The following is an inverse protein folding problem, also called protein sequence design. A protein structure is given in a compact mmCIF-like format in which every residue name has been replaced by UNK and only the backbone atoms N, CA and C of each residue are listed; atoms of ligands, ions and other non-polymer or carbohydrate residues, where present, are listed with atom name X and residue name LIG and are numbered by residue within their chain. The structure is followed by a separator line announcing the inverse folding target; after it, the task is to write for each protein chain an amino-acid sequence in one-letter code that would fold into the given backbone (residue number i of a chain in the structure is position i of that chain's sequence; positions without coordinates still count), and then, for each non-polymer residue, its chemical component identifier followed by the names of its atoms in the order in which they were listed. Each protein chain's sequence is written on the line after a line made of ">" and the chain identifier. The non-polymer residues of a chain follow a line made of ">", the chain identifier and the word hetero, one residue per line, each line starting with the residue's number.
data_IF_458126655338
#
_entry.id   IF_458126655338
#
_cell.length_a   1.000
_cell.length_b   1.000
_cell.length_c   1.000
_cell.angle_alpha   90.00
_cell.angle_beta   90.00
_cell.angle_gamma   90.00
#
_symmetry.space_group_name_H-M   'P 1'
#
loop_
_entity.id
_entity.type
_entity.pdbx_description
1 polymer ?
#
# COMPACT_ATOMS: atom_id res chain seq x y z
N UNK A 1 -20.70 14.08 -11.80
CA UNK A 1 -21.07 13.83 -13.50
C UNK A 1 -21.77 15.54 -14.17
N UNK A 2 -22.55 15.69 -13.56
CA UNK A 2 -23.17 17.09 -13.71
C UNK A 2 -22.22 18.30 -14.24
N UNK A 3 -21.55 18.68 -13.32
CA UNK A 3 -19.95 19.72 -13.66
C UNK A 3 -19.41 19.64 -14.44
N UNK A 4 -19.17 18.02 -15.04
CA UNK A 4 -18.53 17.87 -16.09
C UNK A 4 -18.87 18.30 -17.85
N UNK A 5 -20.47 18.26 -17.47
CA UNK A 5 -21.41 19.00 -18.78
C UNK A 5 -21.08 20.15 -18.86
N UNK A 6 -21.33 20.62 -17.79
CA UNK A 6 -21.93 22.25 -18.00
C UNK A 6 -20.65 23.21 -17.66
N UNK A 7 -19.34 23.14 -17.33
CA UNK A 7 -18.50 23.92 -17.59
C UNK A 7 -17.25 23.42 -17.69
N UNK A 8 -16.59 24.29 -18.58
CA UNK A 8 -14.76 23.89 -18.63
C UNK A 8 -14.27 24.54 -17.61
N UNK A 9 -13.83 24.08 -16.71
CA UNK A 9 -13.15 24.47 -15.86
C UNK A 9 -11.38 24.65 -16.20
N UNK A 10 -11.03 25.25 -15.93
CA UNK A 10 -9.74 25.88 -15.86
C UNK A 10 -8.72 24.85 -14.75
N UNK A 11 -7.42 24.07 -15.00
CA UNK A 11 -7.07 23.48 -14.39
C UNK A 11 -6.66 23.90 -12.85
N UNK A 12 -6.42 25.15 -12.83
CA UNK A 12 -6.19 25.83 -11.34
C UNK A 12 -7.84 25.79 -10.68
N UNK A 13 -8.70 25.71 -11.49
CA UNK A 13 -10.52 25.66 -11.09
C UNK A 13 -10.48 24.22 -10.46
N UNK A 14 -10.39 23.66 -11.04
CA UNK A 14 -10.65 22.00 -11.06
C UNK A 14 -9.68 21.62 -9.50
N UNK A 15 -8.38 22.22 -9.42
CA UNK A 15 -7.52 22.01 -8.02
C UNK A 15 -8.37 22.79 -7.11
N UNK A 16 -9.13 24.39 -7.16
CA UNK A 16 -9.56 24.50 -6.10
C UNK A 16 -10.69 23.91 -5.28
N UNK A 17 -11.59 23.31 -6.04
CA UNK A 17 -12.98 22.25 -6.06
C UNK A 17 -12.13 21.32 -5.64
N UNK A 18 -10.89 20.44 -6.09
CA UNK A 18 -10.61 19.15 -5.48
C UNK A 18 -9.58 18.97 -3.90
N UNK A 19 -9.70 20.73 -3.96
CA UNK A 19 -8.42 21.07 -2.53
C UNK A 19 -9.02 20.21 -1.27
N UNK A 20 -10.37 20.60 -1.14
CA UNK A 20 -11.08 20.09 0.77
C UNK A 20 -10.99 18.57 0.52
N UNK A 21 -11.42 17.91 -0.88
CA UNK A 21 -10.86 16.38 -0.75
C UNK A 21 -9.61 15.67 -0.77
N UNK A 22 -8.46 16.30 -1.12
CA UNK A 22 -7.31 16.45 -0.57
C UNK A 22 -6.89 16.36 0.33
N UNK A 23 -7.29 17.53 1.13
CA UNK A 23 -6.42 18.01 2.91
C UNK A 23 -7.65 16.67 3.21
N UNK A 24 -8.80 16.42 3.44
CA UNK A 24 -9.92 15.17 3.66
C UNK A 24 -8.49 14.04 3.60
N UNK A 25 -7.93 13.49 2.70
CA UNK A 25 -7.45 12.11 2.26
C UNK A 25 -6.12 12.50 2.73
N UNK A 26 -4.85 13.79 3.31
CA UNK A 26 -4.22 13.63 3.82
C UNK A 26 -4.69 13.41 5.29
N UNK A 27 -5.44 14.08 5.84
CA UNK A 27 -5.63 13.84 7.37
C UNK A 27 -5.95 12.33 7.48
N UNK A 28 -6.47 12.06 7.00
CA UNK A 28 -6.92 10.51 7.17
C UNK A 28 -5.88 9.80 7.25
N UNK A 29 -5.06 9.45 6.03
CA UNK A 29 -3.52 8.67 5.87
C UNK A 29 -2.63 9.02 7.30
N UNK A 30 -2.90 10.08 7.57
CA UNK A 30 -2.17 10.80 8.66
C UNK A 30 -1.97 9.89 10.03
N UNK A 31 -3.78 9.62 10.45
CA UNK A 31 -3.99 9.09 11.63
C UNK A 31 -4.70 7.67 10.96
N UNK A 32 -4.47 6.97 10.14
CA UNK A 32 -4.62 5.50 9.81
C UNK A 32 -3.40 4.85 10.17
N UNK A 33 -2.29 5.51 9.54
CA UNK A 33 -0.99 5.11 9.68
C UNK A 33 -0.40 4.45 11.28
N UNK A 34 -0.48 4.88 11.79
CA UNK A 34 -0.15 4.92 13.35
C UNK A 34 -0.82 3.69 14.05
N UNK A 35 -2.16 4.34 13.89
CA UNK A 35 -3.25 3.97 14.31
C UNK A 35 -3.01 2.43 13.80
N UNK A 36 -2.94 1.92 12.74
CA UNK A 36 -3.13 0.62 12.71
C UNK A 36 -1.94 -0.17 12.97
N UNK A 37 -0.57 0.56 12.94
CA UNK A 37 0.89 -0.24 13.79
C UNK A 37 0.00 -0.44 15.74
N UNK A 38 -0.39 0.87 15.99
CA UNK A 38 -0.52 0.08 17.97
C UNK A 38 -1.78 -0.89 17.95
N UNK A 39 -2.83 -0.49 16.70
CA UNK A 39 -3.51 -1.12 17.17
C UNK A 39 -3.18 -3.04 16.53
N UNK A 40 -2.48 -3.24 15.73
CA UNK A 40 -2.18 -4.69 15.42
C UNK A 40 -1.12 -4.92 16.67
N UNK A 41 -0.36 -4.28 16.88
CA UNK A 41 0.60 -4.61 18.14
C UNK A 41 -0.07 -4.87 19.45
N UNK A 42 -1.07 -4.29 19.66
CA UNK A 42 -1.67 -4.58 20.79
C UNK A 42 -2.61 -5.74 20.58
N UNK A 43 -3.63 -5.89 19.65
CA UNK A 43 -4.27 -7.19 19.19
C UNK A 43 -3.32 -8.33 19.27
N UNK A 44 -2.35 -8.69 18.78
CA UNK A 44 -1.06 -9.70 18.87
C UNK A 44 -0.87 -10.04 19.88
N UNK A 45 -0.55 -8.95 20.76
CA UNK A 45 0.48 -8.65 21.88
C UNK A 45 -1.38 -10.27 22.96
N UNK A 46 -2.54 -9.86 22.64
CA UNK A 46 -2.66 -10.32 23.41
C UNK A 46 -3.73 -12.14 23.08
N UNK A 47 -2.42 -12.19 22.15
CA UNK A 47 -2.84 -13.98 21.42
C UNK A 47 -1.82 -14.23 22.07
N UNK A 48 -1.38 -14.42 23.26
CA UNK A 48 -0.38 -14.92 24.03
C UNK A 48 -0.33 -16.67 24.16
N UNK A 49 -1.65 -16.89 24.22
CA UNK A 49 -2.07 -18.24 25.21
C UNK A 49 -2.05 -19.29 23.91
N UNK A 50 -1.60 -20.66 24.58
CA UNK A 50 -1.58 -21.97 23.39
C UNK A 50 -2.97 -21.80 22.70
N UNK A 51 -4.04 -21.57 23.80
CA UNK A 51 -5.70 -21.98 23.03
C UNK A 51 -6.26 -20.58 22.28
N UNK A 52 -5.42 -19.56 22.55
CA UNK A 52 -5.92 -18.20 21.72
C UNK A 52 -5.56 -18.43 20.50
N UNK A 53 -4.05 -18.84 20.37
CA UNK A 53 -3.20 -19.02 19.22
C UNK A 53 -3.68 -20.42 18.37
N UNK A 54 -4.85 -21.03 18.95
CA UNK A 54 -5.43 -22.03 18.09
C UNK A 54 -6.57 -21.89 17.52
N UNK A 55 -7.25 -20.36 18.55
CA UNK A 55 -8.37 -19.96 17.85
C UNK A 55 -8.42 -18.70 16.79
N UNK A 56 -7.46 -17.82 17.18
CA UNK A 56 -6.55 -17.27 15.53
C UNK A 56 -6.75 -17.75 14.82
N UNK A 57 -5.56 -19.06 14.77
CA UNK A 57 -5.50 -19.82 13.51
C UNK A 57 -6.77 -20.26 13.03
N UNK A 58 -7.59 -20.82 13.42
CA UNK A 58 -8.96 -21.03 12.72
C UNK A 58 -9.52 -20.09 11.96
N UNK A 59 -9.81 -18.73 12.91
CA UNK A 59 -10.16 -17.26 12.60
C UNK A 59 -9.45 -16.99 10.72
N UNK A 60 -7.97 -16.85 11.35
CA UNK A 60 -7.34 -16.68 9.97
C UNK A 60 -7.34 -17.33 8.55
N UNK A 61 -7.82 -18.46 8.63
CA UNK A 61 -7.82 -19.92 8.20
C UNK A 61 -9.12 -19.52 7.41
N UNK A 62 -9.97 -19.30 7.95
CA UNK A 62 -11.72 -18.82 7.35
C UNK A 62 -11.55 -17.55 7.01
N UNK A 63 -10.78 -16.56 7.43
CA UNK A 63 -11.11 -14.88 6.86
C UNK A 63 -10.56 -15.46 5.10
N UNK A 64 -9.34 -16.68 5.61
CA UNK A 64 -8.58 -16.00 4.35
C UNK A 64 -9.36 -16.91 3.04
N UNK A 65 -9.66 -17.96 3.72
CA UNK A 65 -10.91 -19.02 2.64
C UNK A 65 -11.62 -17.85 2.22
N UNK A 66 -12.51 -16.95 2.54
CA UNK A 66 -13.89 -16.09 2.34
C UNK A 66 -13.07 -15.06 1.85
N UNK A 67 -11.83 -14.33 1.82
CA UNK A 67 -11.08 -13.34 0.95
C UNK A 67 -11.27 -13.73 -0.29
N UNK A 68 -10.04 -14.88 -0.63
CA UNK A 68 -10.12 -15.90 -1.70
C UNK A 68 -11.55 -16.18 -2.96
N UNK A 69 -13.09 -16.32 -1.90
CA UNK A 69 -14.13 -16.87 -2.66
C UNK A 69 -14.51 -15.41 -3.16
N UNK A 70 -14.44 -14.12 -2.16
CA UNK A 70 -14.77 -13.15 -2.70
C UNK A 70 -13.73 -11.95 -3.71
N UNK A 71 -12.67 -12.38 -3.36
CA UNK A 71 -11.81 -11.52 -4.33
C UNK A 71 -11.85 -12.17 -5.99
N UNK A 72 -12.10 -13.70 -5.70
CA UNK A 72 -12.38 -14.71 -7.29
C UNK A 72 -13.75 -13.84 -7.72
N UNK A 73 -14.87 -13.78 -7.07
CA UNK A 73 -16.91 -13.52 -7.51
C UNK A 73 -15.97 -12.16 -7.78
N UNK A 74 -15.20 -11.45 -7.43
CA UNK A 74 -15.52 -9.66 -7.44
C UNK A 74 -15.05 -9.77 -8.76
N UNK A 75 -13.72 -10.09 -9.06
CA UNK A 75 -13.00 -9.91 -10.36
C UNK A 75 -13.61 -10.51 -11.26
N UNK A 76 -14.40 -12.09 -11.23
CA UNK A 76 -15.52 -12.65 -12.29
C UNK A 76 -16.56 -11.53 -12.55
N UNK A 77 -17.22 -10.62 -11.77
CA UNK A 77 -18.16 -9.89 -12.14
C UNK A 77 -17.62 -8.58 -12.53
N UNK A 78 -16.60 -8.12 -12.07
CA UNK A 78 -15.68 -7.18 -12.97
C UNK A 78 -15.70 -6.93 -14.08
N UNK A 79 -14.97 -8.41 -15.00
CA UNK A 79 -14.71 -9.10 -16.01
C UNK A 79 -15.85 -9.02 -17.04
N UNK A 80 -17.38 -9.21 -16.25
CA UNK A 80 -18.19 -9.72 -16.98
C UNK A 80 -18.62 -8.47 -17.53
N UNK A 81 -19.04 -7.65 -16.27
CA UNK A 81 -19.97 -6.60 -16.53
C UNK A 81 -19.62 -4.97 -17.16
N UNK A 82 -17.74 -5.17 -16.56
CA UNK A 82 -16.82 -4.01 -17.16
C UNK A 82 -17.40 -2.81 -17.06
N UNK A 83 -17.89 -2.33 -15.52
CA UNK A 83 -18.18 -1.53 -15.19
C UNK A 83 -16.98 0.08 -15.60
N UNK A 84 -17.45 1.02 -16.46
CA UNK A 84 -16.67 2.08 -17.08
C UNK A 84 -16.37 2.03 -18.22
N UNK A 85 -16.30 0.68 -19.17
CA UNK A 85 -16.17 0.81 -20.25
C UNK A 85 -17.03 1.67 -20.96
N UNK A 86 -17.16 3.15 -21.29
CA UNK A 86 -17.37 3.87 -22.07
C UNK A 86 -16.39 3.72 -23.40
N UNK A 87 -16.59 3.43 -25.00
CA UNK A 87 -15.76 3.77 -25.97
C UNK A 87 -15.26 4.92 -26.50
N UNK A 88 -15.81 5.92 -26.09
CA UNK A 88 -15.52 7.53 -26.18
C UNK A 88 -14.49 7.64 -25.74
N UNK A 89 -13.55 7.03 -24.09
CA UNK A 89 -12.68 7.18 -23.10
C UNK A 89 -11.20 7.21 -24.10
N UNK A 90 -11.64 6.53 -25.31
CA UNK A 90 -10.37 5.48 -25.89
C UNK A 90 -8.96 6.58 -26.48
N UNK A 91 -9.23 7.69 -27.30
CA UNK A 91 -8.67 8.59 -27.74
C UNK A 91 -7.99 9.69 -26.54
N UNK A 92 -8.33 9.87 -25.19
CA UNK A 92 -7.26 10.62 -24.62
C UNK A 92 -6.21 9.69 -22.97
N UNK A 93 -6.75 8.37 -23.13
CA UNK A 93 -5.65 7.84 -22.50
C UNK A 93 -4.74 6.96 -23.17
N UNK A 94 -3.55 7.66 -23.52
CA UNK A 94 -2.39 6.79 -24.11
C UNK A 94 -1.50 6.26 -22.34
N UNK A 95 -2.12 5.00 -22.03
CA UNK A 95 -2.14 4.27 -20.73
C UNK A 95 -0.92 3.92 -21.80
N UNK A 96 0.29 4.46 -20.99
CA UNK A 96 1.42 4.25 -21.39
C UNK A 96 2.05 2.63 -20.31
N UNK A 97 1.31 1.59 -21.28
CA UNK A 97 1.18 0.31 -20.54
C UNK A 97 2.82 -0.12 -20.34
N UNK A 98 3.28 0.43 -19.16
CA UNK A 98 4.05 -0.29 -18.11
C UNK A 98 4.02 -1.46 -18.11
N UNK A 99 4.50 -2.44 -18.97
CA UNK A 99 4.90 -3.61 -18.84
C UNK A 99 5.30 -4.71 -17.51
N UNK A 100 3.87 -4.60 -16.87
CA UNK A 100 4.18 -4.53 -15.28
C UNK A 100 4.23 -5.71 -15.50
N UNK A 101 5.35 -6.32 -15.15
CA UNK A 101 5.77 -7.75 -15.23
C UNK A 101 5.44 -8.12 -13.48
N UNK A 102 4.14 -8.94 -14.03
CA UNK A 102 4.07 -9.53 -12.79
C UNK A 102 4.62 -10.12 -11.69
N UNK A 103 5.60 -10.95 -12.02
CA UNK A 103 6.73 -11.04 -11.27
C UNK A 103 7.49 -9.90 -10.19
N UNK A 104 8.21 -9.36 -10.98
CA UNK A 104 8.96 -7.73 -10.34
C UNK A 104 7.83 -7.48 -8.98
N UNK A 105 6.26 -7.13 -9.14
CA UNK A 105 5.29 -6.86 -8.89
C UNK A 105 5.19 -7.59 -7.11
N UNK A 106 5.45 -8.77 -7.34
CA UNK A 106 5.57 -9.74 -6.54
C UNK A 106 7.00 -10.05 -5.73
N UNK A 107 8.18 -9.35 -6.49
CA UNK A 107 9.12 -9.85 -5.85
C UNK A 107 9.45 -8.13 -5.07
N UNK A 108 8.37 -7.01 -5.17
CA UNK A 108 8.62 -5.67 -4.78
C UNK A 108 7.77 -6.13 -3.31
N UNK A 109 6.83 -6.78 -3.82
CA UNK A 109 5.62 -7.03 -2.48
C UNK A 109 6.51 -8.18 -1.45
N UNK A 110 7.10 -9.31 -1.70
CA UNK A 110 8.07 -9.87 -0.39
C UNK A 110 9.38 -8.54 -0.22
N UNK A 111 9.69 -8.20 -1.26
CA UNK A 111 10.85 -6.64 -0.41
C UNK A 111 10.18 -6.00 0.32
N UNK A 112 8.84 -5.37 0.04
CA UNK A 112 8.04 -4.65 1.31
C UNK A 112 7.22 -5.07 2.38
N UNK A 113 7.18 -6.57 2.82
CA UNK A 113 6.82 -7.45 3.57
C UNK A 113 8.25 -7.64 4.69
N UNK A 114 9.13 -7.20 4.38
CA UNK A 114 10.66 -7.10 5.25
C UNK A 114 11.06 -5.66 4.93
N UNK A 115 10.87 -4.89 5.11
CA UNK A 115 11.67 -3.22 5.09
C UNK A 115 13.18 -3.14 5.52
N UNK A 116 13.81 -2.76 5.01
CA UNK A 116 15.17 -2.29 5.10
C UNK A 116 15.52 -1.77 6.77
N UNK A 117 14.19 -0.70 6.79
CA UNK A 117 14.11 0.31 8.41
C UNK A 117 12.33 0.51 8.58
N UNK A 118 12.46 0.21 9.44
CA UNK A 118 10.93 0.54 10.22
C UNK A 118 10.46 1.71 10.16
N UNK A 119 11.33 2.85 10.65
CA UNK A 119 11.26 4.30 10.17
C UNK A 119 10.68 4.73 8.71
N UNK A 120 11.74 4.01 7.89
CA UNK A 120 11.54 4.59 6.85
C UNK A 120 10.19 4.03 5.85
N UNK A 121 9.56 2.43 6.67
CA UNK A 121 8.28 2.24 6.37
C UNK A 121 7.32 3.06 6.07
N UNK A 122 7.48 3.49 7.11
CA UNK A 122 6.11 5.12 7.84
C UNK A 122 5.92 6.01 6.61
N UNK A 123 7.16 5.87 5.91
CA UNK A 123 7.26 7.44 5.09
C UNK A 123 7.88 6.89 3.45
N UNK A 124 8.36 5.49 3.34
CA UNK A 124 8.03 5.30 1.81
C UNK A 124 8.24 4.15 2.07
N UNK A 125 7.58 3.53 0.39
CA UNK A 125 7.87 1.69 -0.28
C UNK A 125 8.93 2.02 -1.45
N UNK A 126 9.73 0.32 -1.53
CA UNK A 126 10.13 -0.51 -2.74
C UNK A 126 9.58 -0.63 -3.81
N UNK A 127 9.89 0.20 -4.52
CA UNK A 127 9.59 -0.13 -6.10
C UNK A 127 10.97 0.27 -7.05
N UNK A 128 10.61 -1.48 -8.25
CA UNK A 128 10.74 -1.61 -8.78
C UNK A 128 10.92 -0.69 -10.28
N UNK A 129 11.74 0.07 -10.85
CA UNK A 129 11.00 1.06 -11.99
C UNK A 129 12.63 0.67 -13.22
N UNK A 130 11.38 0.53 -14.88
CA UNK A 130 12.29 0.14 -15.75
C UNK A 130 12.75 1.31 -15.90
N UNK A 131 13.83 1.74 -16.10
CA UNK A 131 15.20 2.86 -16.21
C UNK A 131 15.33 2.88 -17.72
N UNK A 132 15.32 3.50 -19.00
CA UNK A 132 15.84 3.06 -19.86
C UNK A 132 16.94 3.90 -20.15
N UNK A 133 18.40 2.52 -19.62
CA UNK A 133 19.33 2.51 -19.54
C UNK A 133 20.00 3.18 -21.21
N UNK A 134 20.41 4.46 -21.68
CA UNK A 134 21.22 3.90 -23.06
C UNK A 134 22.50 3.96 -23.01
N UNK A 135 22.91 2.56 -23.71
CA UNK A 135 24.19 1.97 -23.05
C UNK A 135 25.25 2.07 -24.66
N UNK A 136 26.44 2.78 -24.43
CA UNK A 136 27.03 3.21 -25.61
C UNK A 136 27.70 2.49 -25.99
N UNK A 137 27.13 1.20 -27.27
CA UNK A 137 27.24 -0.06 -27.60
C UNK A 137 28.19 0.78 -28.72
N UNK A 138 29.58 0.02 -29.52
CA UNK A 138 29.83 0.32 -30.75
C UNK A 138 30.00 -0.91 -31.65
N UNK A 139 29.42 -0.38 -32.81
CA UNK A 139 29.36 -1.31 -33.61
C UNK A 139 30.38 -2.63 -33.97
N UNK A 140 30.73 -3.76 -34.09
CA UNK A 140 32.36 -4.35 -33.61
C UNK A 140 33.03 -4.36 -35.47
N UNK A 141 31.87 -4.09 -36.43
CA UNK A 141 32.55 -3.80 -38.23
C UNK A 141 32.83 -2.15 -38.28
N UNK A 142 31.89 -1.32 -37.77
CA UNK A 142 32.08 0.04 -38.35
C UNK A 142 32.71 0.75 -37.18
N UNK A 143 33.30 0.29 -36.34
CA UNK A 143 33.34 1.08 -34.88
C UNK A 143 32.52 2.64 -34.59
N UNK A 144 31.14 2.43 -34.72
CA UNK A 144 30.35 3.77 -34.65
C UNK A 144 29.52 3.38 -33.48
N UNK A 145 28.97 4.30 -32.40
CA UNK A 145 28.24 4.37 -31.76
C UNK A 145 26.76 4.01 -32.48
N UNK A 146 26.31 2.74 -31.61
CA UNK A 146 25.10 2.01 -31.67
C UNK A 146 23.88 3.18 -30.26
N UNK A 147 23.24 3.49 -30.93
CA UNK A 147 22.11 3.58 -29.87
C UNK A 147 21.05 2.28 -29.31
N UNK A 148 21.59 1.50 -28.77
CA UNK A 148 21.28 0.42 -28.07
C UNK A 148 20.31 0.85 -26.83
N UNK A 149 18.98 0.69 -26.70
CA UNK A 149 18.53 1.08 -25.69
C UNK A 149 18.10 -0.15 -24.52
N UNK A 150 18.59 -0.14 -23.76
CA UNK A 150 18.65 -1.36 -22.72
C UNK A 150 17.52 -1.20 -21.18
N UNK A 151 16.64 -1.88 -21.17
CA UNK A 151 15.88 -1.69 -19.75
C UNK A 151 16.48 -2.28 -18.67
N UNK A 152 17.32 -1.04 -17.76
CA UNK A 152 17.87 -1.43 -16.45
C UNK A 152 16.71 -1.72 -15.50
N UNK A 153 16.46 -2.43 -14.68
CA UNK A 153 15.83 -2.89 -13.34
C UNK A 153 16.30 -1.59 -12.39
N UNK A 154 15.96 -0.65 -12.13
CA UNK A 154 16.52 0.20 -10.75
C UNK A 154 15.86 0.12 -9.50
N UNK A 155 15.73 -0.61 -8.30
CA UNK A 155 15.50 -0.53 -7.16
C UNK A 155 15.27 0.97 -6.31
N UNK A 156 14.02 1.23 -5.93
CA UNK A 156 14.11 2.83 -5.57
C UNK A 156 12.91 3.12 -4.78
N UNK A 157 13.29 4.04 -3.66
CA UNK A 157 12.61 3.80 -2.31
C UNK A 157 11.25 5.23 -2.88
N UNK A 158 9.86 5.61 -3.12
CA UNK A 158 9.15 5.60 -3.48
C UNK A 158 8.40 6.40 -2.33
N UNK A 159 8.21 7.94 -2.09
CA UNK A 159 7.63 8.14 -0.66
C UNK A 159 5.89 7.70 -1.04
N UNK A 160 5.49 6.93 0.42
CA UNK A 160 4.55 6.75 0.69
C UNK A 160 4.53 5.41 1.45
N UNK A 161 3.82 5.28 2.58
CA UNK A 161 3.55 4.79 3.69
C UNK A 161 3.59 2.97 3.27
N UNK A 162 4.70 2.50 3.70
CA UNK A 162 5.03 0.69 3.09
C UNK A 162 3.74 -0.03 4.37
N UNK A 163 2.78 -0.20 4.30
CA UNK A 163 1.69 -0.60 5.24
C UNK A 163 1.53 -1.90 5.55
N UNK A 164 2.37 -2.98 4.23
CA UNK A 164 2.42 -4.61 4.11
C UNK A 164 3.51 -4.65 5.28
N UNK A 165 4.46 -4.26 5.10
CA UNK A 165 5.76 -4.07 6.16
C UNK A 165 5.66 -3.89 7.28
N UNK A 166 4.88 -2.70 7.29
CA UNK A 166 4.66 -2.29 8.76
C UNK A 166 3.79 -3.08 9.80
N UNK A 167 2.67 -3.53 8.92
CA UNK A 167 1.77 -5.03 9.64
C UNK A 167 2.03 -5.99 10.08
N UNK A 168 3.34 -6.62 9.04
CA UNK A 168 3.96 -7.79 9.01
C UNK A 168 4.89 -7.78 10.68
N UNK A 169 5.33 -6.39 10.38
CA UNK A 169 6.28 -5.75 11.44
C UNK A 169 5.56 -5.60 12.76
N UNK A 170 4.75 -5.37 13.00
CA UNK A 170 4.00 -4.96 14.12
C UNK A 170 2.89 -6.50 14.27
N UNK A 171 2.61 -6.99 13.56
CA UNK A 171 2.26 -8.84 13.79
C UNK A 171 3.38 -9.62 14.92
N UNK A 172 4.63 -9.34 14.38
CA UNK A 172 5.85 -9.73 14.93
C UNK A 172 6.29 -9.56 15.97
N UNK A 173 6.65 -8.32 16.54
CA UNK A 173 6.53 -7.18 17.51
C UNK A 173 5.44 -7.66 18.63
N UNK A 174 4.04 -7.57 18.01
CA UNK A 174 3.18 -7.83 19.36
C UNK A 174 3.31 -9.24 19.65
N UNK A 175 3.47 -10.39 18.58
CA UNK A 175 3.50 -11.46 19.09
C UNK A 175 4.78 -11.85 20.66
N UNK A 176 5.97 -11.21 19.89
CA UNK A 176 6.83 -11.06 20.95
C UNK A 176 6.97 -10.53 21.96
N UNK A 177 6.19 -9.33 22.21
CA UNK A 177 5.68 -8.50 23.01
C UNK A 177 4.93 -9.36 24.24
N UNK A 178 3.54 -10.34 23.27
CA UNK A 178 2.66 -10.91 24.09
C UNK A 178 3.44 -12.13 25.12
N UNK A 179 4.68 -12.85 24.76
CA UNK A 179 5.50 -13.89 24.93
C UNK A 179 6.22 -13.04 26.49
N UNK A 180 6.68 -11.65 26.26
CA UNK A 180 7.52 -11.51 27.22
C UNK A 180 6.88 -11.53 28.93
N UNK A 181 5.84 -11.95 28.89
CA UNK A 181 4.62 -12.18 30.43
C UNK A 181 4.48 -10.57 30.66
N UNK A 182 4.72 -10.91 32.27
CA UNK A 182 4.03 -9.71 33.00
C UNK A 182 5.03 -8.17 32.97
N UNK A 183 5.70 -8.15 32.41
CA UNK A 183 7.11 -7.15 31.96
C UNK A 183 6.45 -6.16 31.21
N UNK A 184 5.39 -6.40 30.26
CA UNK A 184 4.62 -5.89 28.92
C UNK A 184 3.93 -5.16 29.55
N UNK A 185 3.08 -5.18 30.45
CA UNK A 185 2.08 -4.81 30.80
C UNK A 185 1.89 -2.96 30.29
N UNK A 186 2.92 -2.36 31.15
CA UNK A 186 3.69 -0.87 31.10
C UNK A 186 3.52 -0.16 29.85
N UNK A 187 4.24 -1.19 28.80
CA UNK A 187 4.33 -0.86 27.53
C UNK A 187 2.75 -1.44 26.51
N UNK A 188 1.91 -2.42 26.69
CA UNK A 188 0.79 -2.43 26.48
C UNK A 188 -0.27 -1.19 26.81
N UNK A 189 0.00 -0.89 28.11
CA UNK A 189 -0.76 0.19 28.72
C UNK A 189 -0.68 1.56 27.77
N UNK A 190 0.51 1.87 27.55
CA UNK A 190 0.91 3.24 26.85
C UNK A 190 0.62 2.64 25.24
N UNK A 191 0.27 1.82 24.69
CA UNK A 191 0.11 1.67 23.23
C UNK A 191 -1.45 1.90 23.26
N UNK A 192 -2.22 1.10 24.38
CA UNK A 192 -3.71 1.31 24.16
C UNK A 192 -3.49 2.82 24.33
N UNK A 193 -3.54 3.72 25.46
CA UNK A 193 -3.90 4.83 25.51
C UNK A 193 -3.89 5.61 24.04
N UNK A 194 -2.01 5.27 23.97
CA UNK A 194 -1.98 5.68 22.33
C UNK A 194 -2.89 6.14 21.16
N UNK A 195 -3.10 4.62 21.13
CA UNK A 195 -4.89 4.23 20.41
C UNK A 195 -5.55 4.49 20.39
N UNK A 196 -6.33 4.72 21.41
CA UNK A 196 -7.48 5.41 22.29
C UNK A 196 -7.23 6.93 21.69
N UNK A 197 -6.04 8.19 21.81
CA UNK A 197 -5.82 9.07 21.31
C UNK A 197 -5.86 9.35 20.33
N UNK A 198 -5.57 8.24 19.28
CA UNK A 198 -5.60 8.41 17.84
C UNK A 198 -6.57 8.13 17.33
N UNK A 199 -7.65 7.49 18.05
CA UNK A 199 -9.11 7.03 17.93
C UNK A 199 -10.11 8.32 18.22
N UNK A 200 -9.64 8.81 19.10
CA UNK A 200 -9.97 10.56 18.93
C UNK A 200 -9.84 11.33 17.94
N UNK A 201 -8.86 12.01 17.57
CA UNK A 201 -8.13 11.90 16.51
C UNK A 201 -8.67 11.97 15.33
N UNK A 202 -9.57 10.57 15.21
CA UNK A 202 -10.08 9.63 13.71
C UNK A 202 -11.34 10.16 14.09
N UNK A 203 -12.13 9.97 15.24
CA UNK A 203 -13.14 10.42 15.03
C UNK A 203 -13.68 12.05 14.95
N UNK A 204 -12.59 13.32 15.15
CA UNK A 204 -12.80 14.29 14.97
C UNK A 204 -12.50 14.68 13.23
N UNK A 205 -12.06 14.12 12.71
CA UNK A 205 -12.04 14.06 11.50
C UNK A 205 -13.41 13.73 10.69
N UNK A 206 -14.13 12.88 11.27
CA UNK A 206 -14.93 11.95 10.37
C UNK A 206 -16.66 12.79 10.59
N UNK A 207 -16.52 13.52 11.84
CA UNK A 207 -17.66 14.18 12.34
C UNK A 207 -17.67 16.01 11.53
#
# INVERSE_FOLDING_TARGET
>A
MILRIYAHLTDSEKGYINYPGELLSRMLRMVTTPLIVTSVIIGMSEVSSKSSRRIAARVLVYIFSTTVLAVTTGILLSVHIKPGFSSDVTSMIDVEKEDFFSMVALMDLVRNMIPASLIIAFFAHYKTETVEAEVEAYDPISGLPMNLTEFEQLGRTVPGTNMVGLIVWSCIGGLLIGQIGEANRTLVKLLKDLNMALTVVAHWITW
#
